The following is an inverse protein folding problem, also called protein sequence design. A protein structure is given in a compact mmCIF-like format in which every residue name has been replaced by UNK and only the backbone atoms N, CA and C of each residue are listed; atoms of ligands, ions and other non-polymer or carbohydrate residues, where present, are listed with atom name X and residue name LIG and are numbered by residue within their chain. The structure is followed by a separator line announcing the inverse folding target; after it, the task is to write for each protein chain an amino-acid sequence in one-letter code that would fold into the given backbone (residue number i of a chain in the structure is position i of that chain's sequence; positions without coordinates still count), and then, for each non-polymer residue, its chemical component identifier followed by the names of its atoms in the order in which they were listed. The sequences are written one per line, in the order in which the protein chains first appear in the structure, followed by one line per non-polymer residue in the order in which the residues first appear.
data_IF_852959203204
#
_entry.id   IF_852959203204
#
_cell.length_a   1.000
_cell.length_b   1.000
_cell.length_c   1.000
_cell.angle_alpha   90.00
_cell.angle_beta   90.00
_cell.angle_gamma   90.00
#
_symmetry.space_group_name_H-M   'P 1'
#
loop_
_entity.id
_entity.type
_entity.pdbx_description
1 polymer ?
#
# COMPACT_ATOMS: atom_id res chain seq x y z
N UNK A 1 -24.26 39.60 -46.43
CA UNK A 1 -24.01 38.36 -45.26
C UNK A 1 -23.45 40.04 -44.55
N UNK A 2 -24.52 39.97 -43.56
CA UNK A 2 -25.03 41.10 -43.06
C UNK A 2 -23.85 41.19 -41.30
N UNK A 3 -22.75 42.44 -41.54
CA UNK A 3 -21.82 42.29 -40.13
C UNK A 3 -22.25 41.84 -38.83
N UNK A 4 -23.68 41.97 -38.49
CA UNK A 4 -24.32 41.54 -37.24
C UNK A 4 -24.47 39.70 -37.42
N UNK A 5 -24.70 39.27 -38.30
CA UNK A 5 -24.43 37.68 -38.49
C UNK A 5 -22.57 37.93 -38.07
N UNK A 6 -21.87 38.30 -38.61
CA UNK A 6 -20.25 37.89 -37.90
C UNK A 6 -19.86 38.30 -36.52
N UNK A 7 -20.72 39.14 -36.02
CA UNK A 7 -21.08 39.43 -34.62
C UNK A 7 -20.84 38.03 -33.86
N UNK A 8 -22.44 37.49 -34.24
CA UNK A 8 -23.06 36.65 -33.33
C UNK A 8 -22.14 35.14 -33.19
N UNK A 9 -21.80 35.13 -34.33
CA UNK A 9 -20.81 33.73 -34.84
C UNK A 9 -19.26 34.14 -33.75
N UNK A 10 -18.65 35.15 -33.48
CA UNK A 10 -17.83 35.51 -33.31
C UNK A 10 -18.09 35.19 -31.48
N UNK A 11 -19.08 36.12 -30.97
CA UNK A 11 -19.22 35.70 -29.38
C UNK A 11 -19.63 34.59 -29.24
N UNK A 12 -19.88 33.17 -29.57
CA UNK A 12 -20.41 32.00 -29.61
C UNK A 12 -18.73 30.97 -29.47
N UNK A 13 -17.70 31.75 -29.82
CA UNK A 13 -16.55 30.80 -29.96
C UNK A 13 -15.62 31.21 -28.61
N UNK A 14 -16.20 31.61 -27.62
CA UNK A 14 -15.16 32.50 -26.85
C UNK A 14 -15.98 31.86 -25.57
N UNK A 15 -16.89 30.92 -25.44
CA UNK A 15 -17.43 30.43 -24.03
C UNK A 15 -16.77 28.76 -24.16
N UNK A 16 -16.24 28.32 -24.72
CA UNK A 16 -15.67 26.68 -24.84
C UNK A 16 -14.31 26.11 -23.67
N UNK A 17 -13.66 27.60 -23.22
CA UNK A 17 -12.20 27.63 -22.38
C UNK A 17 -13.17 27.16 -20.97
N UNK A 18 -13.27 25.61 -21.35
CA UNK A 18 -13.64 25.01 -19.77
C UNK A 18 -12.62 24.91 -19.16
N UNK A 19 -12.23 25.63 -17.74
CA UNK A 19 -11.24 25.18 -17.19
C UNK A 19 -11.33 23.60 -16.26
N UNK A 20 -10.76 22.67 -17.42
CA UNK A 20 -10.40 21.31 -17.01
C UNK A 20 -9.61 21.74 -15.39
N UNK A 21 -10.65 21.58 -14.56
CA UNK A 21 -10.28 21.33 -13.33
C UNK A 21 -9.11 19.93 -13.22
N UNK A 22 -8.33 20.08 -12.91
CA UNK A 22 -7.10 18.96 -12.71
C UNK A 22 -7.75 17.86 -11.62
N UNK A 23 -8.27 16.53 -12.25
CA UNK A 23 -8.23 15.98 -11.33
C UNK A 23 -7.13 15.63 -9.55
N UNK A 24 -7.81 16.17 -8.91
CA UNK A 24 -6.85 16.15 -7.58
C UNK A 24 -5.92 14.66 -7.72
N UNK A 25 -6.03 13.85 -8.07
CA UNK A 25 -5.64 12.64 -7.18
C UNK A 25 -6.17 11.87 -6.51
N UNK A 26 -6.33 10.40 -6.79
CA UNK A 26 -6.59 9.57 -5.11
C UNK A 26 -5.50 9.68 -3.88
N UNK A 27 -6.08 10.58 -2.89
CA UNK A 27 -5.06 10.58 -1.85
C UNK A 27 -5.06 9.50 -1.11
N UNK A 28 -3.70 8.55 -1.03
CA UNK A 28 -3.81 6.51 -0.36
C UNK A 28 -2.76 7.23 1.20
N UNK A 29 -2.74 8.76 1.61
CA UNK A 29 -1.76 8.62 2.66
C UNK A 29 -1.27 10.06 3.36
N UNK A 30 -0.41 9.77 4.04
CA UNK A 30 0.50 11.34 4.35
C UNK A 30 1.66 10.70 4.51
N UNK A 31 2.40 12.10 4.71
CA UNK A 31 3.60 12.37 5.16
C UNK A 31 3.66 12.72 6.73
N UNK A 32 3.78 11.67 7.46
CA UNK A 32 4.20 12.18 8.90
C UNK A 32 5.57 12.83 9.51
N UNK A 33 6.17 12.68 9.05
CA UNK A 33 7.45 13.32 8.87
C UNK A 33 8.07 13.25 7.61
N UNK A 34 8.70 14.68 7.63
CA UNK A 34 9.80 15.06 6.15
C UNK A 34 10.82 15.79 6.91
N UNK A 35 11.77 15.79 7.34
CA UNK A 35 13.25 16.00 7.34
C UNK A 35 14.12 16.73 5.79
N UNK A 36 13.74 17.21 5.92
CA UNK A 36 14.63 18.49 4.93
C UNK A 36 14.34 18.60 4.15
N UNK A 37 14.41 17.87 2.22
CA UNK A 37 14.14 18.43 1.12
C UNK A 37 13.25 16.75 0.89
N UNK A 38 11.74 16.74 0.77
CA UNK A 38 11.47 15.64 0.52
C UNK A 38 10.46 16.28 -0.91
N UNK A 39 10.26 15.91 -2.13
CA UNK A 39 9.61 16.32 -3.04
C UNK A 39 8.49 15.01 -3.56
N UNK A 40 7.31 15.32 -3.82
CA UNK A 40 6.23 15.08 -4.64
C UNK A 40 5.67 15.20 -5.92
N UNK A 41 6.03 14.43 -7.11
CA UNK A 41 5.63 14.79 -8.64
C UNK A 41 4.55 13.58 -8.75
N UNK A 42 3.48 14.85 -9.33
CA UNK A 42 2.56 14.11 -9.52
C UNK A 42 1.74 14.66 -10.87
N UNK A 43 1.58 14.15 -12.47
CA UNK A 43 1.39 14.77 -13.64
C UNK A 43 2.00 15.90 -14.07
N UNK A 44 3.26 15.55 -13.91
CA UNK A 44 3.98 16.56 -13.78
C UNK A 44 4.18 17.97 -12.68
N UNK A 45 3.52 17.72 -12.16
CA UNK A 45 3.36 18.86 -11.06
C UNK A 45 4.41 18.32 -9.80
N UNK A 46 5.44 19.62 -9.88
CA UNK A 46 6.09 19.26 -8.68
C UNK A 46 5.91 20.17 -7.78
N UNK A 47 6.14 19.38 -6.25
CA UNK A 47 5.52 19.76 -5.15
C UNK A 47 6.90 19.90 -3.92
N UNK A 48 7.34 20.48 -2.90
CA UNK A 48 7.98 19.97 -1.78
C UNK A 48 6.52 19.43 -0.35
N UNK A 49 6.87 18.24 0.04
CA UNK A 49 6.25 17.85 1.29
C UNK A 49 6.65 18.39 2.47
N UNK A 50 5.55 18.72 2.84
CA UNK A 50 5.75 18.94 4.61
C UNK A 50 4.91 18.03 5.54
N UNK A 51 5.34 17.75 6.98
CA UNK A 51 4.51 17.11 7.75
C UNK A 51 3.44 17.15 7.57
N UNK A 52 2.31 16.28 7.31
CA UNK A 52 0.55 16.21 7.51
C UNK A 52 0.24 16.50 6.07
N UNK A 53 1.27 16.91 4.76
CA UNK A 53 0.84 16.96 3.55
C UNK A 53 0.34 15.54 3.15
N UNK A 54 -0.76 15.38 2.24
CA UNK A 54 -1.48 13.92 1.84
C UNK A 54 -0.65 13.70 0.82
N UNK A 55 -0.58 12.56 0.38
CA UNK A 55 0.24 12.04 -1.13
C UNK A 55 -0.70 11.05 -1.26
N UNK A 56 -0.40 10.89 -2.82
CA UNK A 56 -1.06 10.43 -3.76
C UNK A 56 -0.39 9.32 -4.86
N UNK A 57 -1.88 8.03 -5.26
CA UNK A 57 -1.68 7.65 -6.07
C UNK A 57 -1.21 8.15 -7.48
N UNK A 58 -0.03 7.17 -7.69
CA UNK A 58 0.33 7.38 -9.22
C UNK A 58 2.17 8.47 -8.79
N UNK A 59 2.12 9.04 -7.40
CA UNK A 59 2.99 9.97 -7.10
C UNK A 59 3.88 9.35 -7.16
N UNK A 60 4.71 10.34 -7.86
CA UNK A 60 6.36 9.47 -7.47
C UNK A 60 7.30 10.50 -6.00
N UNK A 61 7.61 10.43 -5.43
CA UNK A 61 8.12 10.46 -3.83
C UNK A 61 9.86 10.62 -3.77
N UNK A 62 10.46 11.56 -4.08
CA UNK A 62 12.11 11.48 -3.87
C UNK A 62 12.34 12.25 -2.65
N UNK A 63 13.59 11.38 -1.74
CA UNK A 63 14.48 12.55 -0.89
C UNK A 63 15.30 13.32 -1.21
N UNK A 64 15.90 14.09 -0.66
CA UNK A 64 17.37 14.65 -1.02
C UNK A 64 18.58 14.09 -0.31
N UNK A 65 19.76 14.00 -1.00
CA UNK A 65 20.72 13.64 -0.15
C UNK A 65 21.16 13.04 1.45
N UNK A 66 20.36 14.70 1.89
CA UNK A 66 20.19 14.41 3.41
C UNK A 66 19.12 14.45 3.78
N UNK A 67 18.06 14.10 3.50
CA UNK A 67 16.74 13.78 3.61
C UNK A 67 16.15 12.65 4.21
N UNK A 68 15.07 12.81 4.93
CA UNK A 68 14.13 11.81 5.35
C UNK A 68 12.93 12.05 4.93
N UNK A 69 12.15 10.97 4.61
CA UNK A 69 10.64 10.90 4.40
C UNK A 69 10.02 10.15 5.06
N UNK A 70 9.04 10.22 6.10
CA UNK A 70 7.98 8.89 6.27
C UNK A 70 6.76 8.90 6.40
N UNK A 71 6.10 8.28 5.56
CA UNK A 71 5.02 7.67 4.80
C UNK A 71 3.90 6.87 5.84
N UNK A 72 2.48 7.39 6.21
CA UNK A 72 1.47 6.23 6.46
C UNK A 72 0.13 6.22 5.50
N UNK A 73 0.18 4.94 5.15
CA UNK A 73 -1.09 4.68 4.44
C UNK A 73 -2.48 4.29 4.95
N UNK A 74 -3.31 4.86 4.05
CA UNK A 74 -4.34 4.58 4.79
C UNK A 74 -4.99 3.44 5.26
N UNK A 75 -4.07 1.95 4.94
CA UNK A 75 -4.26 0.85 5.31
C UNK A 75 -3.16 0.66 6.83
N UNK A 76 -2.77 1.77 6.75
CA UNK A 76 -1.54 1.77 8.35
C UNK A 76 -0.31 1.38 7.82
N UNK A 77 0.02 1.14 6.26
CA UNK A 77 1.48 0.90 5.93
C UNK A 77 2.37 2.37 6.53
N UNK A 78 3.54 1.54 6.64
CA UNK A 78 4.19 2.72 6.92
C UNK A 78 5.45 2.45 6.08
N UNK A 79 5.70 3.70 5.54
CA UNK A 79 6.63 3.39 4.90
C UNK A 79 8.44 4.51 5.23
N UNK A 80 9.14 4.63 5.56
CA UNK A 80 10.60 5.55 5.71
C UNK A 80 11.28 5.28 4.33
N UNK A 81 11.45 6.65 3.87
CA UNK A 81 12.53 6.72 3.12
C UNK A 81 13.29 7.72 3.21
N UNK A 82 14.78 7.08 2.48
CA UNK A 82 16.61 7.42 3.50
C UNK A 82 16.90 8.53 2.43
N UNK A 83 17.90 8.75 2.64
CA UNK A 83 18.62 10.04 1.72
C UNK A 83 18.99 9.56 0.20
N UNK A 84 18.12 10.75 -0.71
CA UNK A 84 18.61 10.19 -2.20
C UNK A 84 17.72 9.65 -2.59
N UNK A 85 16.88 8.60 -2.05
CA UNK A 85 15.97 7.54 -2.64
C UNK A 85 14.34 7.98 -3.68
N UNK A 86 13.70 7.02 -3.90
CA UNK A 86 12.97 7.38 -5.08
C UNK A 86 12.40 6.51 -5.44
N UNK A 87 11.27 6.63 -5.31
CA UNK A 87 9.90 5.54 -5.13
C UNK A 87 8.88 6.05 -6.10
N UNK A 88 7.57 5.27 -6.47
CA UNK A 88 6.28 5.69 -7.10
C UNK A 88 5.18 4.91 -6.22
N UNK A 89 4.77 5.57 -5.70
CA UNK A 89 3.18 4.47 -5.11
C UNK A 89 2.33 4.55 -6.13
N UNK A 90 2.72 3.33 -6.51
CA UNK A 90 1.95 3.18 -8.17
C UNK A 90 0.77 2.81 -8.21
N UNK A 91 -0.01 1.72 -7.20
CA UNK A 91 -1.11 1.13 -7.19
C UNK A 91 -1.69 1.40 -5.58
N UNK A 92 -2.88 1.82 -5.31
CA UNK A 92 -3.38 1.37 -4.01
C UNK A 92 -4.76 1.19 -4.10
N UNK A 93 -5.18 0.18 -3.64
CA UNK A 93 -6.74 -0.56 -3.78
C UNK A 93 -6.77 -1.22 -2.59
N UNK A 94 -7.58 -0.58 -0.83
CA UNK A 94 -7.98 -0.79 -0.34
C UNK A 94 -8.92 -0.55 0.50
N UNK A 95 -9.97 -1.74 0.72
CA UNK A 95 -11.38 -1.40 1.74
C UNK A 95 -11.05 -2.53 3.01
N UNK A 96 -11.45 -1.60 3.80
CA UNK A 96 -11.25 -2.72 5.49
C UNK A 96 -12.41 -3.56 5.42
N UNK A 97 -13.24 -4.03 4.66
CA UNK A 97 -14.66 -4.79 4.26
C UNK A 97 -14.38 -5.73 3.53
N UNK A 98 -12.98 -5.65 2.52
CA UNK A 98 -12.77 -6.26 1.56
C UNK A 98 -11.38 -7.30 2.03
N UNK A 99 -11.76 -8.66 0.99
CA UNK A 99 -10.51 -9.19 1.32
C UNK A 99 -9.56 -9.68 0.37
N UNK A 100 -10.28 -8.69 -0.67
CA UNK A 100 -9.19 -8.41 -2.18
C UNK A 100 -8.71 -6.55 -2.16
N UNK A 101 -7.74 -6.44 -2.43
CA UNK A 101 -6.79 -5.90 -3.07
C UNK A 101 -5.37 -5.45 -3.32
N UNK A 102 -5.19 -4.04 -3.68
CA UNK A 102 -3.61 -4.53 -4.32
C UNK A 102 -2.98 -3.24 -4.03
N UNK A 103 -1.81 -3.54 -2.99
CA UNK A 103 -0.97 -1.90 -2.65
C UNK A 103 0.24 -2.71 -3.86
N UNK A 104 0.86 -1.48 -4.29
CA UNK A 104 1.84 -1.79 -5.16
C UNK A 104 2.61 -0.50 -4.87
N UNK A 105 3.98 -0.73 -4.48
CA UNK A 105 5.19 0.24 -4.49
C UNK A 105 6.00 -0.20 -5.29
N UNK A 106 6.43 0.95 -6.56
CA UNK A 106 7.90 1.03 -6.87
C UNK A 106 9.05 1.81 -6.74
N UNK A 107 9.79 1.08 -6.05
CA UNK A 107 11.15 1.46 -6.01
C UNK A 107 11.88 1.23 -6.78
N UNK A 108 12.56 2.56 -6.92
CA UNK A 108 13.54 3.36 -7.80
C UNK A 108 15.04 2.94 -7.02
N UNK A 109 15.34 3.51 -6.56
CA UNK A 109 16.63 3.86 -5.90
C UNK A 109 16.55 4.36 -4.12
N UNK A 110 17.99 3.83 -3.60
CA UNK A 110 17.69 4.48 -2.51
C UNK A 110 17.93 3.30 -1.19
N UNK A 111 17.09 3.83 -0.06
CA UNK A 111 17.13 3.00 1.18
C UNK A 111 15.58 3.25 1.33
N UNK A 112 15.00 2.23 2.12
CA UNK A 112 13.61 2.10 2.56
C UNK A 112 13.31 0.92 3.64
N UNK A 113 12.75 1.61 4.54
CA UNK A 113 11.97 0.78 5.72
C UNK A 113 10.76 0.51 5.26
N UNK A 114 10.11 -0.48 5.24
CA UNK A 114 8.55 -0.89 4.93
C UNK A 114 8.13 -1.74 5.73
N UNK A 115 7.07 -1.21 6.70
CA UNK A 115 6.24 -1.99 7.65
C UNK A 115 4.90 -2.32 7.22
N UNK A 116 4.42 -3.45 7.14
CA UNK A 116 3.08 -3.72 6.75
C UNK A 116 1.96 -3.58 7.39
N UNK A 117 1.23 -2.44 6.94
CA UNK A 117 -0.23 -2.58 7.96
C UNK A 117 -1.08 -3.72 7.87
N UNK A 118 -2.93 -3.42 8.45
CA UNK A 118 -3.66 -3.86 8.45
C UNK A 118 -4.30 -4.93 7.27
N UNK A 119 -3.57 -4.20 5.68
CA UNK A 119 -4.76 -4.99 5.00
C UNK A 119 -4.23 -6.62 4.56
N UNK A 120 -5.13 -7.03 4.23
CA UNK A 120 -4.93 -8.44 4.07
C UNK A 120 -4.27 -9.01 3.18
N UNK A 121 -3.37 -9.71 3.50
CA UNK A 121 -2.40 -10.58 2.36
C UNK A 121 -2.89 -11.48 1.56
N UNK A 122 -2.45 -11.46 0.37
CA UNK A 122 -1.56 -11.31 -0.39
C UNK A 122 -1.14 -9.80 -1.32
N UNK A 123 -1.73 -8.80 -0.75
CA UNK A 123 -1.73 -7.16 -1.27
C UNK A 123 -0.80 -6.81 -1.50
N UNK A 124 0.47 -6.81 -0.55
CA UNK A 124 1.59 -6.16 -0.76
C UNK A 124 2.72 -6.50 -2.13
N UNK A 125 2.41 -6.32 -2.74
CA UNK A 125 3.85 -6.11 -4.01
C UNK A 125 4.54 -4.82 -4.04
N UNK A 126 6.30 -4.98 -3.88
CA UNK A 126 7.35 -3.91 -4.10
C UNK A 126 8.27 -4.22 -5.19
N UNK A 127 8.06 -3.61 -6.41
CA UNK A 127 8.90 -3.82 -7.57
C UNK A 127 9.92 -2.79 -7.59
N UNK A 128 11.14 -3.45 -8.41
CA UNK A 128 12.42 -2.49 -8.02
C UNK A 128 12.77 -2.97 -9.49
N UNK A 129 14.00 -2.49 -9.83
CA UNK A 129 14.42 -2.84 -11.13
C UNK A 129 14.75 -4.12 -11.54
N UNK A 130 15.29 -5.02 -10.71
CA UNK A 130 15.19 -5.96 -11.19
C UNK A 130 14.50 -7.43 -10.38
N UNK A 131 13.59 -7.10 -9.94
CA UNK A 131 12.28 -8.00 -8.98
C UNK A 131 11.52 -7.64 -8.45
N UNK A 132 10.72 -8.41 -8.28
CA UNK A 132 9.36 -8.43 -7.42
C UNK A 132 9.28 -8.99 -6.00
N UNK A 133 8.91 -8.00 -4.64
CA UNK A 133 8.85 -8.43 -3.44
C UNK A 133 7.70 -8.64 -2.92
N UNK A 134 7.42 -9.89 -2.86
CA UNK A 134 6.31 -10.13 -1.98
C UNK A 134 6.03 -10.25 -0.26
N UNK A 135 5.46 -9.35 0.11
CA UNK A 135 5.83 -10.04 1.59
C UNK A 135 4.28 -10.25 2.61
N UNK A 136 4.42 -10.63 3.70
CA UNK A 136 3.34 -11.36 4.35
C UNK A 136 3.97 -11.29 6.03
N UNK A 137 3.25 -9.75 6.65
CA UNK A 137 3.45 -9.66 7.80
C UNK A 137 4.61 -9.43 8.23
N UNK A 138 5.31 -7.83 7.46
CA UNK A 138 6.52 -7.77 7.58
C UNK A 138 7.30 -6.42 8.07
N UNK A 139 8.52 -6.45 8.66
CA UNK A 139 9.10 -5.26 9.04
C UNK A 139 10.30 -5.40 8.11
N UNK A 140 11.18 -4.75 7.32
CA UNK A 140 12.16 -5.22 6.24
C UNK A 140 12.77 -4.02 5.94
N UNK A 141 14.26 -4.27 5.39
CA UNK A 141 14.90 -3.05 4.90
C UNK A 141 15.09 -2.86 3.43
N UNK A 142 14.79 -2.53 2.72
CA UNK A 142 15.56 -2.62 1.40
C UNK A 142 16.22 -1.38 0.85
N UNK A 143 17.43 -1.73 -0.15
CA UNK A 143 18.16 -0.78 -0.29
C UNK A 143 18.54 -0.99 -1.73
N UNK A 144 18.49 -0.08 -2.89
CA UNK A 144 18.46 -0.11 -4.26
C UNK A 144 20.21 0.63 -4.63
N UNK A 145 20.78 -0.45 -5.08
CA UNK A 145 22.19 0.31 -5.69
C UNK A 145 21.51 1.43 -6.92
N UNK A 146 22.41 2.35 -7.24
CA UNK A 146 22.16 3.02 -8.27
C UNK A 146 22.36 1.82 -10.02
N UNK A 147 23.47 0.77 -9.29
CA UNK A 147 23.78 -0.38 -10.59
C UNK A 147 22.68 -1.14 -10.82
N UNK A 148 21.62 -1.03 -9.75
CA UNK A 148 20.62 -1.86 -9.97
C UNK A 148 20.51 -2.83 -9.03
N UNK A 149 21.63 -3.26 -8.05
CA UNK A 149 21.23 -4.53 -7.15
C UNK A 149 20.74 -3.53 -6.61
N UNK A 150 20.44 -4.94 -5.13
CA UNK A 150 18.87 -4.67 -4.45
C UNK A 150 19.70 -5.46 -2.96
N UNK A 151 19.67 -4.93 -2.07
CA UNK A 151 19.77 -5.45 -0.93
C UNK A 151 18.23 -5.80 0.13
N UNK A 152 18.25 -6.61 1.22
CA UNK A 152 16.92 -6.98 1.76
C UNK A 152 17.25 -7.55 3.13
N UNK A 153 17.40 -6.60 3.63
CA UNK A 153 17.19 -6.77 5.40
C UNK A 153 15.81 -7.29 6.30
N UNK A 154 15.73 -8.64 6.66
CA UNK A 154 14.07 -8.71 7.32
C UNK A 154 14.73 -8.56 8.82
N UNK A 155 13.43 -8.30 9.20
CA UNK A 155 13.39 -7.76 10.52
C UNK A 155 12.33 -8.75 11.42
N UNK A 156 11.30 -8.77 10.71
CA UNK A 156 10.32 -9.72 11.13
C UNK A 156 9.57 -10.35 9.89
N UNK A 157 8.76 -11.33 10.27
CA UNK A 157 7.86 -12.04 8.97
C UNK A 157 8.71 -12.71 7.63
N UNK A 158 8.41 -12.53 6.69
CA UNK A 158 8.62 -13.30 5.62
C UNK A 158 8.80 -12.31 4.36
N UNK A 159 9.18 -12.59 3.50
CA UNK A 159 9.29 -12.18 2.27
C UNK A 159 9.26 -13.08 1.01
N UNK A 160 9.29 -13.26 -0.21
CA UNK A 160 9.74 -13.60 -1.35
C UNK A 160 10.31 -12.58 -2.50
N UNK A 161 11.79 -12.97 -2.93
CA UNK A 161 11.88 -11.79 -4.19
C UNK A 161 12.07 -12.62 -5.24
N UNK A 162 11.37 -12.49 -6.11
CA UNK A 162 11.05 -13.22 -7.44
C UNK A 162 11.91 -11.85 -8.66
N UNK A 163 12.91 -12.74 -9.71
CA UNK A 163 13.31 -11.84 -10.72
C UNK A 163 13.06 -12.11 -12.02
N UNK A 164 13.33 -11.07 -12.42
CA UNK A 164 12.59 -11.05 -14.26
C UNK A 164 12.19 -12.22 -14.99
N UNK A 165 13.47 -13.62 -14.35
CA UNK A 165 13.87 -14.65 -14.76
C UNK A 165 12.81 -15.60 -14.22
N UNK A 166 11.90 -15.24 -12.94
CA UNK A 166 10.87 -16.36 -12.77
C UNK A 166 11.39 -17.15 -11.78
N UNK A 167 12.65 -17.28 -10.87
CA UNK A 167 13.55 -17.55 -9.88
C UNK A 167 13.14 -16.61 -8.63
N UNK A 168 12.87 -17.51 -7.85
CA UNK A 168 12.68 -16.63 -6.23
C UNK A 168 13.33 -17.38 -5.21
N UNK A 169 14.06 -16.36 -4.26
CA UNK A 169 14.54 -16.96 -3.07
C UNK A 169 13.28 -16.41 -1.87
N UNK A 170 13.45 -16.94 -1.17
CA UNK A 170 12.51 -16.57 0.46
C UNK A 170 13.25 -16.09 1.19
N UNK A 171 13.26 -14.91 2.04
CA UNK A 171 14.15 -14.77 3.44
C UNK A 171 13.02 -14.90 4.44
N UNK A 172 12.98 -15.55 5.16
CA UNK A 172 12.31 -16.66 6.38
C UNK A 172 12.97 -15.75 7.96
N UNK A 173 14.41 -15.88 8.00
CA UNK A 173 14.61 -15.87 8.65
C UNK A 173 15.21 -14.15 9.84
N UNK A 174 14.74 -13.80 10.38
CA UNK A 174 15.20 -12.55 10.56
C UNK A 174 16.57 -12.03 10.66
N UNK A 175 16.89 -10.94 10.53
CA UNK A 175 18.33 -10.70 10.67
C UNK A 175 19.38 -11.06 9.67
N UNK A 176 18.52 -11.41 8.38
CA UNK A 176 19.25 -11.86 7.35
C UNK A 176 19.41 -11.31 6.22
N UNK A 177 20.35 -11.15 5.48
CA UNK A 177 20.10 -10.12 4.39
C UNK A 177 20.48 -10.79 2.68
N UNK A 178 19.77 -11.11 1.89
CA UNK A 178 19.54 -11.50 1.05
C UNK A 178 19.60 -10.22 -0.26
N UNK A 179 21.00 -10.69 -0.98
CA UNK A 179 21.65 -9.85 -2.32
C UNK A 179 20.90 -10.34 -3.62
N UNK A 180 20.43 -9.43 -3.97
CA UNK A 180 19.55 -9.47 -6.06
C UNK A 180 21.02 -8.88 -6.60
N UNK A 181 21.77 -8.98 -7.36
CA UNK A 181 22.89 -8.61 -8.27
C UNK A 181 21.93 -7.78 -9.63
N UNK A 182 22.70 -6.99 -10.25
CA UNK A 182 22.02 -5.53 -11.12
C UNK A 182 21.63 -7.00 -12.41
N UNK A 183 22.15 -7.69 -12.62
CA UNK A 183 21.52 -8.84 -13.28
C UNK A 183 20.40 -10.17 -13.22
N UNK A 184 19.76 -9.68 -11.84
CA UNK A 184 18.99 -9.94 -11.63
C UNK A 184 19.03 -11.98 -10.70
N UNK A 185 20.51 -11.58 -10.56
CA UNK A 185 21.23 -13.00 -9.80
C UNK A 185 20.82 -13.28 -8.02
N UNK A 186 20.37 -14.07 -7.58
CA UNK A 186 19.61 -14.54 -6.61
C UNK A 186 20.84 -14.98 -5.87
N UNK A 187 21.60 -14.15 -4.75
CA UNK A 187 21.96 -14.92 -3.49
C UNK A 187 21.50 -15.89 -2.72
N UNK A 188 22.21 -16.87 -1.73
CA UNK A 188 21.64 -17.27 -0.91
C UNK A 188 21.79 -16.45 0.34
N UNK A 189 20.69 -16.39 1.40
CA UNK A 189 20.60 -15.55 2.48
C UNK A 189 21.40 -15.63 3.60
N UNK A 190 22.62 -14.67 3.99
CA UNK A 190 23.39 -14.77 4.78
C UNK A 190 23.34 -13.73 6.24
N UNK A 191 24.46 -13.40 6.79
CA UNK A 191 24.87 -12.41 7.65
C UNK A 191 24.95 -11.26 6.54
N UNK A 192 25.25 -10.40 6.98
CA UNK A 192 25.90 -8.66 6.38
C UNK A 192 27.15 -9.64 5.93
N UNK A 193 28.70 -9.87 6.88
CA UNK A 193 29.90 -10.04 6.59
C UNK A 193 29.92 -11.34 5.65
N UNK A 194 29.11 -12.43 5.84
CA UNK A 194 29.38 -13.49 4.96
C UNK A 194 29.25 -12.87 3.32
N UNK A 195 28.43 -11.83 2.99
CA UNK A 195 28.20 -11.70 1.54
C UNK A 195 29.33 -11.01 0.63
N UNK A 196 30.06 -11.50 0.01
CA UNK A 196 30.90 -10.73 -0.58
C UNK A 196 31.30 -9.56 -1.31
N UNK A 197 29.96 -9.11 -1.69
CA UNK A 197 30.00 -7.68 -2.11
C UNK A 197 29.41 -6.39 -0.63
N UNK A 198 29.47 -6.68 0.00
CA UNK A 198 29.45 -6.49 1.36
C UNK A 198 30.89 -5.00 1.57
N UNK A 199 31.91 -5.58 0.99
CA UNK A 199 33.17 -5.15 0.70
C UNK A 199 32.96 -3.37 0.10
N UNK A 200 32.12 -3.80 -0.87
CA UNK A 200 31.79 -2.35 -1.99
C UNK A 200 30.85 -1.17 -1.36
N UNK A 201 29.98 -1.83 -0.05
CA UNK A 201 28.69 -0.92 0.11
C UNK A 201 28.61 -0.78 1.33
N UNK A 202 28.83 0.86 1.96
CA UNK A 202 28.10 0.90 3.50
C UNK A 202 26.88 0.60 4.12
N UNK A 203 27.17 -0.30 5.33
CA UNK A 203 26.21 -1.01 5.59
C UNK A 203 25.38 0.42 6.15
N UNK A 204 25.55 1.23 6.66
CA UNK A 204 24.74 2.67 7.26
C UNK A 204 24.18 3.58 5.95
N UNK A 205 24.84 3.44 5.04
CA UNK A 205 23.97 3.79 3.37
C UNK A 205 23.26 2.80 3.50
N UNK A 206 23.50 1.40 3.21
CA UNK A 206 22.24 0.52 2.82
C UNK A 206 21.11 0.46 3.86
N UNK A 207 21.37 0.44 5.26
CA UNK A 207 20.44 0.04 6.03
C UNK A 207 20.38 1.72 7.17
N UNK A 208 20.06 2.79 6.83
CA UNK A 208 20.28 3.93 7.42
C UNK A 208 19.44 3.60 9.14
N UNK A 209 18.08 3.34 8.62
CA UNK A 209 17.30 2.52 9.79
C UNK A 209 17.29 1.78 10.15
N UNK A 210 18.31 0.93 10.75
CA UNK A 210 18.90 0.36 11.83
C UNK A 210 19.90 1.35 12.59
N UNK A 211 20.96 1.54 12.02
CA UNK A 211 21.76 3.13 12.50
C UNK A 211 20.86 3.89 13.46
N UNK A 212 19.92 4.69 12.89
CA UNK A 212 18.45 5.30 12.90
C UNK A 212 17.76 5.11 12.51
N UNK A 213 16.87 4.50 13.70
CA UNK A 213 15.62 3.95 13.82
C UNK A 213 14.44 5.56 12.83
N UNK A 214 13.74 5.58 12.22
CA UNK A 214 12.46 6.52 12.02
C UNK A 214 11.51 6.46 13.13
N UNK A 215 10.67 7.54 13.10
CA UNK A 215 9.96 7.82 14.07
C UNK A 215 8.74 6.75 14.11
N UNK A 216 8.40 7.01 12.65
CA UNK A 216 7.27 5.64 12.48
C UNK A 216 7.57 3.99 13.25
N UNK A 217 8.40 3.78 13.80
CA UNK A 217 9.32 2.63 14.26
C UNK A 217 10.42 3.09 14.79
N UNK A 218 10.13 3.80 15.85
CA UNK A 218 11.17 3.70 16.63
C UNK A 218 12.03 2.85 17.62
N UNK A 219 11.85 1.48 17.64
CA UNK A 219 12.55 0.75 18.64
C UNK A 219 13.17 0.06 17.48
N UNK A 220 14.63 -0.18 16.91
CA UNK A 220 15.03 -1.09 16.34
C UNK A 220 15.03 -2.60 17.29
N UNK A 221 14.90 -3.56 15.82
CA UNK A 221 14.55 -4.80 16.39
C UNK A 221 15.94 -5.58 16.80
N UNK A 222 16.84 -5.18 15.47
CA UNK A 222 18.48 -5.48 16.10
C UNK A 222 19.17 -4.51 15.84
N UNK A 223 20.29 -4.90 16.43
CA UNK A 223 21.37 -3.96 16.06
C UNK A 223 22.06 -3.78 15.03
N UNK A 224 22.90 -3.09 14.40
CA UNK A 224 24.05 -3.34 13.29
C UNK A 224 25.04 -4.65 13.70
N UNK A 225 25.46 -4.71 14.70
CA UNK A 225 26.64 -5.87 15.55
C UNK A 225 25.37 -7.11 15.31
N UNK A 226 24.64 -7.43 15.55
CA UNK A 226 23.67 -8.49 15.09
C UNK A 226 23.61 -8.90 14.19
N UNK A 227 23.10 -7.98 13.06
CA UNK A 227 22.88 -8.13 11.58
C UNK A 227 24.45 -8.88 11.05
N UNK A 228 25.51 -7.37 11.33
CA UNK A 228 26.88 -8.04 10.76
C UNK A 228 27.23 -9.54 11.25
N UNK A 229 27.32 -10.05 11.80
CA UNK A 229 27.96 -11.02 13.16
C UNK A 229 26.89 -12.46 12.80
N UNK A 230 25.28 -11.75 12.50
CA UNK A 230 24.53 -13.13 12.71
C UNK A 230 24.01 -13.62 14.06
N UNK A 231 24.38 -12.60 14.85
CA UNK A 231 23.77 -12.80 16.37
C UNK A 231 23.06 -12.52 16.73
N UNK A 232 21.70 -12.76 15.84
CA UNK A 232 20.03 -12.24 16.21
C UNK A 232 19.72 -13.09 17.11
N UNK A 233 19.12 -12.26 18.13
CA UNK A 233 18.19 -13.09 19.29
C UNK A 233 16.62 -13.17 18.45
N UNK A 234 16.62 -14.17 19.14
CA UNK A 234 15.18 -14.35 18.52
C UNK A 234 14.24 -13.42 18.73
N UNK A 235 13.22 -12.80 17.80
CA UNK A 235 12.05 -11.93 17.88
C UNK A 235 11.75 -12.01 18.92
N UNK A 236 11.23 -10.51 19.69
CA UNK A 236 10.48 -10.44 21.46
C UNK A 236 9.29 -10.48 20.57
N UNK A 237 8.88 -11.13 20.06
CA UNK A 237 6.97 -11.74 19.87
C UNK A 237 6.12 -9.84 20.36
N UNK A 238 5.98 -9.32 19.70
CA UNK A 238 5.01 -8.25 20.17
C UNK A 238 3.74 -8.66 20.21
N UNK A 239 3.61 -8.76 21.41
CA UNK A 239 1.64 -9.16 21.41
C UNK A 239 1.57 -8.05 21.59
N UNK A 240 0.26 -8.33 20.10
CA UNK A 240 -0.38 -7.78 19.50
C UNK A 240 -1.63 -6.90 20.44
N UNK A 241 -0.99 -5.23 20.26
CA UNK A 241 -1.91 -4.86 21.40
C UNK A 241 -3.38 -5.19 21.61
N UNK A 242 -3.71 -5.73 22.62
CA UNK A 242 -4.82 -6.13 22.96
C UNK A 242 -6.13 -4.86 22.22
N UNK A 243 -6.88 -5.37 21.31
CA UNK A 243 -7.47 -4.48 21.15
C UNK A 243 -8.55 -3.22 22.69
N UNK A 244 -8.01 -2.46 22.91
CA UNK A 244 -8.08 -2.09 24.36
C UNK A 244 -9.82 -2.01 24.23
N UNK A 245 -10.44 -2.65 25.45
CA UNK A 245 -11.89 -3.18 25.84
C UNK A 245 -12.42 -1.81 25.20
N UNK A 246 -13.66 -2.00 24.41
CA UNK A 246 -14.34 -0.49 24.28
C UNK A 246 -14.99 0.07 26.15
N UNK A 247 -14.60 0.92 26.49
CA UNK A 247 -15.17 1.62 27.49
C UNK A 247 -16.65 1.57 28.00
N UNK A 248 -16.48 0.60 29.18
CA UNK A 248 -17.67 -0.42 29.65
C UNK A 248 -18.85 0.78 29.91
N UNK A 249 -19.77 0.02 29.09
CA UNK A 249 -20.98 0.79 28.70
C UNK A 249 -21.96 1.30 30.34
N UNK A 250 -21.66 2.60 30.46
CA UNK A 250 -22.29 3.40 31.55
C UNK A 250 -24.22 2.43 31.37
N UNK A 251 -23.88 1.79 32.71
CA UNK A 251 -25.23 1.12 32.97
C UNK A 251 -25.91 2.53 32.89
N UNK A 252 -26.81 2.74 32.19
CA UNK A 252 -27.93 3.93 32.53
C UNK A 252 -28.64 3.80 33.39
N UNK A 253 -28.60 4.57 34.29
CA UNK A 253 -29.70 4.74 35.81
C UNK A 253 -30.90 4.49 35.14
N UNK A 254 -31.74 3.21 35.75
CA UNK A 254 -33.37 3.44 34.96
C UNK A 254 -33.80 4.85 35.29
N UNK A 255 -34.79 5.71 34.43
CA UNK A 255 -35.20 6.70 35.24
C UNK A 255 -36.44 6.41 36.31
N UNK A 256 -36.17 7.16 37.60
CA UNK A 256 -37.32 7.30 38.11
C UNK A 256 -38.44 7.59 38.08
N UNK A 257 -39.69 6.59 38.25
CA UNK A 257 -40.75 5.84 37.83
C UNK A 257 -41.33 7.55 38.95
N UNK A 258 -41.88 8.65 38.22
CA UNK A 258 -43.09 9.32 38.72
C UNK A 258 -44.47 8.84 38.21
N UNK A 259 -45.17 8.35 39.23
CA UNK A 259 -46.45 8.38 38.47
C UNK A 259 -47.24 9.45 38.50
N UNK A 260 -47.38 9.70 37.28
CA UNK A 260 -48.88 10.74 36.58
C UNK A 260 -49.48 9.57 35.81
N UNK A 261 -50.79 9.97 36.30
CA UNK A 261 -52.38 9.48 35.27
C UNK A 261 -52.35 9.14 33.76
N UNK A 262 -53.03 8.10 34.12
CA UNK A 262 -53.66 7.66 32.48
C UNK A 262 -54.34 8.37 32.31
N UNK A 263 -54.51 8.68 30.99
CA UNK A 263 -55.81 9.14 30.37
C UNK A 263 -55.28 8.49 29.16
N UNK A 264 -56.69 8.08 29.06
CA UNK A 264 -57.43 7.07 27.93
C UNK A 264 -57.55 8.07 26.82
N UNK A 265 -56.75 7.95 25.62
CA UNK A 265 -56.56 8.75 23.95
C UNK A 265 -57.48 7.57 22.90
N UNK A 266 -58.80 7.95 22.73
CA UNK A 266 -59.39 6.92 22.06
C UNK A 266 -58.40 6.49 20.94
N UNK A 267 -58.80 5.22 20.54
CA UNK A 267 -57.51 4.87 18.75
C UNK A 267 -58.34 6.00 17.41
N UNK A 268 -57.50 5.85 16.93
CA UNK A 268 -57.52 6.19 15.75
C UNK A 268 -56.99 5.21 14.49
N UNK A 269 -57.93 4.87 13.57
CA UNK A 269 -58.17 3.92 13.04
C UNK A 269 -57.01 4.32 11.36
N UNK A 270 -56.26 3.74 11.15
CA UNK A 270 -55.46 4.37 9.87
C UNK A 270 -55.53 2.88 8.83
N UNK A 271 -56.58 3.52 7.43
CA UNK A 271 -56.74 2.43 6.60
C UNK A 271 -55.33 1.94 5.74
N UNK A 272 -55.16 0.34 5.73
CA UNK A 272 -54.23 -0.07 5.25
C UNK A 272 -53.93 0.51 3.61
N UNK A 273 -52.94 0.43 3.42
CA UNK A 273 -52.25 0.71 1.89
C UNK A 273 -51.98 -0.39 1.72
N UNK A 274 -52.82 -1.22 0.14
CA UNK A 274 -52.22 -2.43 -0.80
C UNK A 274 -51.02 -2.29 -1.54
N UNK A 275 -49.99 -3.07 -1.35
CA UNK A 275 -48.97 -2.71 -2.33
C UNK A 275 -49.81 -3.50 -3.76
N UNK A 276 -49.23 -3.14 -4.83
CA UNK A 276 -49.34 -3.69 -6.55
C UNK A 276 -48.35 -4.53 -6.23
N UNK A 277 -49.13 -5.55 -7.09
CA UNK A 277 -47.66 -6.83 -7.05
C UNK A 277 -47.39 -6.48 -8.58
N UNK A 278 -45.78 -7.21 -8.35
CA UNK A 278 -44.76 -6.68 -9.80
C UNK A 278 -45.08 -7.85 -10.79
N UNK A 279 -44.67 -7.67 -12.22
CA UNK A 279 -45.30 -8.79 -12.84
C UNK A 279 -44.00 -9.60 -12.89
N UNK A 280 -43.61 -10.70 -12.69
CA UNK A 280 -42.75 -11.94 -12.62
C UNK A 280 -42.45 -11.93 -14.30
N UNK A 281 -40.63 -11.81 -14.56
CA UNK A 281 -39.99 -11.93 -15.43
C UNK A 281 -39.38 -13.68 -15.62
N UNK A 282 -40.23 -14.30 -16.67
CA UNK A 282 -39.46 -16.04 -16.65
C UNK A 282 -38.53 -15.66 -17.61
N UNK A 283 -37.40 -16.24 -17.59
CA UNK A 283 -35.99 -16.14 -18.14
C UNK A 283 -35.81 -17.74 -19.13
N UNK A 284 -36.27 -18.13 -19.90
CA UNK A 284 -36.56 -19.57 -19.70
C UNK A 284 -34.90 -19.58 -21.09
N UNK A 285 -34.28 -20.90 -20.19
CA UNK A 285 -32.94 -20.84 -21.06
C UNK A 285 -32.97 -22.37 -21.70
N UNK A 286 -33.00 -22.19 -23.16
CA UNK A 286 -32.73 -23.62 -23.72
C UNK A 286 -31.69 -24.34 -23.73
N UNK A 287 -31.94 -25.49 -22.97
CA UNK A 287 -30.87 -26.11 -23.22
C UNK A 287 -30.86 -27.21 -24.76
N UNK A 288 -30.67 -26.92 -25.25
CA UNK A 288 -29.80 -27.64 -26.97
C UNK A 288 -28.93 -28.61 -26.52
N UNK A 289 -29.07 -29.73 -26.72
CA UNK A 289 -28.44 -30.92 -26.46
C UNK A 289 -28.02 -31.23 -28.72
N UNK A 290 -27.31 -31.83 -28.84
CA UNK A 290 -27.00 -32.51 -29.99
C UNK A 290 -25.61 -33.00 -29.83
N UNK A 291 -25.46 -34.59 -30.31
CA UNK A 291 -25.38 -35.43 -30.71
C UNK A 291 -24.19 -35.58 -31.31
N UNK A 292 -23.41 -36.56 -31.54
CA UNK A 292 -23.01 -37.62 -32.13
C UNK A 292 -21.76 -37.09 -33.24
N UNK A 293 -20.44 -38.28 -33.32
CA UNK A 293 -19.86 -37.85 -34.03
C UNK A 293 -18.59 -38.77 -33.67
N UNK A 294 -18.43 -40.63 -34.12
CA UNK A 294 -17.04 -41.16 -34.11
C UNK A 294 -16.36 -40.85 -35.50
N UNK A 295 -14.55 -41.37 -35.03
CA UNK A 295 -13.91 -41.07 -36.35
C UNK A 295 -12.63 -41.58 -35.24
N UNK A 296 -12.40 -42.99 -35.54
CA UNK A 296 -10.75 -43.72 -35.24
C UNK A 296 -10.13 -43.39 -36.77
N UNK A 297 -8.86 -42.97 -36.28
CA UNK A 297 -7.71 -43.30 -37.26
C UNK A 297 -6.72 -43.61 -36.91
N UNK A 298 -5.84 -44.79 -36.75
CA UNK A 298 -4.82 -44.80 -36.56
C UNK A 298 -3.88 -44.71 -37.80
N UNK A 299 -2.40 -44.41 -37.73
CA UNK A 299 -1.28 -44.77 -38.23
C UNK A 299 -0.31 -43.38 -38.34
N UNK A 300 0.96 -43.45 -37.96
CA UNK A 300 2.44 -44.13 -37.73
C UNK A 300 3.28 -43.07 -37.40
#
# INVERSE_FOLDING_TARGET
MSLERLLVCLFFIVQSAGLALADPGDAIGSAVTVVNQVTGEFRQDLRHLATGDEVLQEEVIAAGADSIGELMLRDQTKLAIGPGARLTLDRFVYDPNKTSGAIVLNLIKGSFRFITGVAAKPFYVIRTPVAAITVRGTIFDVYIEEAGAIWLLLHEGSIRACNTRGQCQSLDDPCRVLRIGPGGDLQDPGTWNALPATREVNFATAFPFVVKPPGVDPAPIFTRDDIELGHCPEPKVRKAEEPSEPPAKHKAQAPHRSRQAYVRRRHRIYPRYSQPSSPGFTISIGIGGGGGGHGGGHHD
#
